data_IF_851766556359
#
_entry.id   IF_851766556359
#
_cell.length_a   1.000
_cell.length_b   1.000
_cell.length_c   1.000
_cell.angle_alpha   90.00
_cell.angle_beta   90.00
_cell.angle_gamma   90.00
#
_symmetry.space_group_name_H-M   'P 1'
#
loop_
_entity.id
_entity.type
_entity.pdbx_description
1 polymer ?
#
# COMPACT_ATOMS: atom_id res chain seq x y z
N UNK A 1 8.67 -5.17 -0.14
CA UNK A 1 7.50 -5.41 0.09
C UNK A 1 8.06 -7.46 0.38
N UNK A 2 7.81 -8.17 -1.03
CA UNK A 2 8.40 -9.50 -0.39
C UNK A 2 9.63 -9.90 0.42
N UNK A 3 10.71 -9.36 -0.06
CA UNK A 3 11.96 -9.50 0.89
C UNK A 3 11.96 -9.61 2.49
N UNK A 4 10.82 -8.19 2.76
CA UNK A 4 10.51 -7.66 3.95
C UNK A 4 9.65 -9.06 5.28
N UNK A 5 9.07 -9.04 4.55
CA UNK A 5 7.99 -9.93 5.26
C UNK A 5 8.63 -11.23 5.98
N UNK A 6 9.74 -11.93 4.90
CA UNK A 6 10.58 -13.01 5.22
C UNK A 6 11.83 -12.78 6.45
N UNK A 7 11.84 -10.92 6.98
CA UNK A 7 12.69 -10.44 7.79
C UNK A 7 12.29 -11.50 9.22
N UNK A 8 13.37 -11.89 9.90
CA UNK A 8 12.37 -12.46 11.25
C UNK A 8 14.01 -12.23 12.18
N UNK A 9 13.34 -12.36 14.12
CA UNK A 9 14.27 -11.91 14.80
C UNK A 9 15.05 -13.34 14.77
N UNK A 10 15.85 -13.12 16.05
CA UNK A 10 16.63 -14.67 16.25
C UNK A 10 15.81 -15.77 17.31
N UNK A 11 14.64 -15.23 17.49
CA UNK A 11 13.34 -16.28 17.82
C UNK A 11 13.02 -16.95 17.01
N UNK A 12 12.87 -16.58 15.53
CA UNK A 12 12.16 -17.14 14.60
C UNK A 12 10.52 -16.49 14.02
N UNK A 13 10.19 -15.45 15.09
CA UNK A 13 9.23 -14.75 14.54
C UNK A 13 9.53 -13.20 13.66
N UNK A 14 8.39 -12.96 12.75
CA UNK A 14 8.47 -11.84 12.03
C UNK A 14 9.59 -10.53 12.52
N UNK A 15 10.10 -10.16 11.87
CA UNK A 15 11.24 -8.39 12.13
C UNK A 15 9.74 -7.39 12.29
N UNK A 16 8.76 -7.88 11.82
CA UNK A 16 7.68 -6.05 11.62
C UNK A 16 6.71 -6.54 12.69
N UNK A 17 6.87 -5.54 13.61
CA UNK A 17 5.87 -5.89 14.92
C UNK A 17 4.48 -5.92 14.39
N UNK A 18 3.44 -5.25 13.90
CA UNK A 18 1.74 -5.61 13.69
C UNK A 18 2.22 -7.22 12.91
N UNK A 19 3.01 -8.20 12.03
CA UNK A 19 2.96 -9.23 11.75
C UNK A 19 3.18 -10.09 12.45
N UNK A 20 4.00 -9.80 13.80
CA UNK A 20 4.26 -10.54 15.08
C UNK A 20 3.07 -10.49 15.45
N UNK A 21 2.32 -9.57 15.85
CA UNK A 21 1.34 -9.16 16.45
C UNK A 21 0.39 -10.42 15.89
N UNK A 22 0.30 -10.91 14.96
CA UNK A 22 -0.72 -11.39 13.85
C UNK A 22 -0.04 -13.21 14.33
N UNK A 23 0.74 -13.24 14.04
CA UNK A 23 1.86 -14.38 14.06
C UNK A 23 1.90 -15.10 15.24
N UNK A 24 2.05 -14.55 16.80
CA UNK A 24 2.04 -15.19 17.77
C UNK A 24 0.50 -15.51 18.74
N UNK A 25 -0.41 -14.93 17.60
CA UNK A 25 -1.63 -14.91 17.83
C UNK A 25 -2.00 -16.54 16.78
N UNK A 26 -1.07 -17.39 16.12
CA UNK A 26 -1.34 -18.35 15.03
C UNK A 26 -1.14 -18.30 13.61
N UNK A 27 -1.35 -16.87 13.68
CA UNK A 27 -1.63 -16.31 11.70
C UNK A 27 -0.75 -16.40 11.10
N UNK A 28 -0.65 -17.10 9.88
CA UNK A 28 0.66 -17.23 9.06
C UNK A 28 0.47 -16.49 7.57
N UNK A 29 1.33 -15.83 6.84
CA UNK A 29 1.79 -14.95 5.90
C UNK A 29 1.04 -15.84 4.94
N UNK A 30 -0.19 -15.60 4.45
CA UNK A 30 -0.39 -16.07 3.33
C UNK A 30 0.05 -15.43 1.37
N UNK A 31 0.06 -14.28 1.69
CA UNK A 31 1.11 -13.75 0.21
C UNK A 31 1.31 -12.12 0.69
N UNK A 32 1.78 -11.35 0.10
CA UNK A 32 2.10 -10.00 -0.33
C UNK A 32 1.28 -9.53 -1.78
N UNK A 33 0.47 -8.76 -1.74
CA UNK A 33 -0.59 -8.45 -2.47
C UNK A 33 0.15 -7.10 -2.98
N UNK A 34 0.32 -7.17 -3.93
CA UNK A 34 1.01 -5.89 -4.41
C UNK A 34 0.07 -4.52 -4.75
N UNK A 35 -1.12 -5.12 -5.07
CA UNK A 35 -2.26 -4.41 -5.68
C UNK A 35 -3.47 -4.49 -4.42
N UNK A 36 -3.87 -3.93 -3.49
CA UNK A 36 -5.36 -4.44 -2.58
C UNK A 36 -6.31 -2.86 -2.36
N UNK A 37 -5.89 -1.71 -2.32
CA UNK A 37 -6.46 -0.53 -2.00
C UNK A 37 -6.16 0.38 -3.13
N UNK A 38 -7.14 0.18 -4.24
CA UNK A 38 -6.96 1.02 -5.34
C UNK A 38 -7.79 2.41 -5.11
N UNK A 39 -7.65 3.46 -4.82
CA UNK A 39 -8.37 4.66 -5.37
C UNK A 39 -8.06 5.13 -6.73
N UNK A 40 -9.04 5.41 -7.09
CA UNK A 40 -8.64 5.65 -8.66
C UNK A 40 -10.01 7.07 -9.01
N UNK A 41 -9.98 8.26 -9.60
CA UNK A 41 -10.60 9.32 -9.85
C UNK A 41 -9.85 10.28 -10.78
N UNK A 42 -10.59 11.35 -11.21
CA UNK A 42 -10.11 11.98 -12.56
C UNK A 42 -9.08 12.65 -12.20
N UNK A 43 -8.20 13.69 -12.63
CA UNK A 43 -7.48 14.44 -12.03
C UNK A 43 -7.90 15.85 -10.85
N UNK A 44 -9.22 16.26 -11.76
CA UNK A 44 -9.75 17.36 -11.22
C UNK A 44 -10.64 16.32 -9.72
N UNK A 45 -10.98 15.64 -9.71
CA UNK A 45 -11.23 14.97 -8.33
C UNK A 45 -9.92 15.15 -7.47
N UNK A 46 -8.97 14.33 -7.90
CA UNK A 46 -7.32 14.63 -6.77
C UNK A 46 -7.72 15.94 -6.36
N UNK A 47 -7.42 16.59 -7.32
CA UNK A 47 -7.24 18.37 -7.30
C UNK A 47 -7.50 19.13 -5.99
N UNK A 48 -8.96 18.43 -6.08
CA UNK A 48 -10.17 18.76 -5.28
C UNK A 48 -9.83 17.83 -3.69
N UNK A 49 -10.00 16.78 -3.73
CA UNK A 49 -9.22 15.92 -2.47
C UNK A 49 -7.63 15.98 -1.94
N UNK A 50 -7.08 16.99 -2.62
CA UNK A 50 -5.70 16.83 -2.09
C UNK A 50 -5.41 18.70 -2.03
N UNK A 51 -6.06 19.60 -2.29
CA UNK A 51 -5.83 20.70 -2.49
C UNK A 51 -3.89 20.99 -3.68
N UNK A 52 -4.37 20.09 -3.96
CA UNK A 52 -2.73 20.21 -4.92
C UNK A 52 -3.45 20.37 -6.70
N UNK A 53 -1.80 20.62 -7.53
CA UNK A 53 -1.79 20.33 -8.95
C UNK A 53 -1.43 19.56 -9.18
N UNK A 54 -1.94 19.08 -10.64
CA UNK A 54 -0.96 17.90 -11.01
C UNK A 54 -1.01 18.17 -12.65
N UNK A 55 -0.36 19.04 -13.31
CA UNK A 55 0.11 19.59 -14.11
C UNK A 55 0.25 18.80 -15.50
N UNK A 56 0.96 17.63 -14.58
CA UNK A 56 1.74 16.61 -15.67
C UNK A 56 1.64 15.23 -15.21
N UNK A 57 1.78 13.96 -16.17
CA UNK A 57 1.62 12.52 -15.89
C UNK A 57 2.70 12.60 -14.94
N UNK A 58 3.02 11.46 -14.39
CA UNK A 58 3.84 10.96 -13.84
C UNK A 58 3.78 10.51 -11.95
N UNK A 59 4.51 10.60 -10.89
CA UNK A 59 4.14 10.18 -9.42
C UNK A 59 4.30 11.47 -9.01
N UNK A 60 3.33 11.67 -7.90
CA UNK A 60 3.19 12.84 -7.14
C UNK A 60 2.95 12.28 -5.22
N UNK A 61 3.59 13.00 -4.71
CA UNK A 61 3.89 12.72 -2.97
C UNK A 61 2.48 13.43 -2.58
N UNK A 62 1.62 12.61 -2.07
CA UNK A 62 0.28 13.32 -1.60
C UNK A 62 0.53 13.20 -0.18
N UNK A 63 0.26 14.44 0.10
CA UNK A 63 0.28 14.13 2.34
C UNK A 63 -0.77 13.26 2.69
N UNK A 64 -0.30 12.28 3.28
CA UNK A 64 -1.03 10.72 4.18
C UNK A 64 -0.80 10.00 3.03
N UNK A 65 -0.78 10.16 2.11
CA UNK A 65 -0.48 8.70 0.90
C UNK A 65 0.42 7.99 1.40
N UNK A 66 0.98 6.37 1.46
CA UNK A 66 1.49 5.53 2.04
C UNK A 66 2.55 5.48 0.85
N UNK A 67 2.30 5.94 -0.65
CA UNK A 67 3.30 6.00 -1.55
C UNK A 67 2.80 7.20 -2.71
N UNK A 68 3.74 7.32 -3.80
CA UNK A 68 3.02 8.46 -4.71
C UNK A 68 2.19 7.85 -5.61
N UNK A 69 0.63 9.13 -5.82
CA UNK A 69 -0.22 9.12 -6.60
C UNK A 69 -0.14 8.92 -7.98
N UNK A 70 -0.06 8.28 -8.75
CA UNK A 70 -0.05 8.03 -10.37
C UNK A 70 -0.71 8.94 -10.73
N UNK A 71 -0.60 9.73 -11.97
CA UNK A 71 -1.28 10.83 -12.35
C UNK A 71 -0.72 10.53 -14.11
N UNK A 72 -2.25 10.34 -14.62
CA UNK A 72 -1.95 10.00 -16.30
C UNK A 72 -2.91 11.31 -16.86
N UNK A 73 -2.40 11.95 -17.46
CA UNK A 73 -3.22 13.43 -18.07
C UNK A 73 -3.68 12.62 -19.20
N UNK A 74 -3.40 12.36 -20.03
CA UNK A 74 -3.85 11.31 -21.35
C UNK A 74 -5.25 10.64 -21.13
N UNK A 75 -5.25 9.89 -19.82
CA UNK A 75 -6.45 8.93 -19.55
C UNK A 75 -7.55 10.06 -18.43
N UNK A 76 -7.04 11.06 -17.91
CA UNK A 76 -7.95 11.95 -17.23
C UNK A 76 -7.96 10.90 -15.79
N UNK A 77 -7.15 10.28 -15.00
CA UNK A 77 -6.64 9.49 -14.12
C UNK A 77 -5.89 10.14 -13.21
N UNK A 78 -6.06 9.74 -11.62
CA UNK A 78 -5.09 9.76 -10.73
C UNK A 78 -5.35 7.95 -10.12
N UNK A 79 -4.63 7.55 -9.77
CA UNK A 79 -4.26 6.62 -9.15
C UNK A 79 -3.50 6.55 -7.88
N UNK A 80 -3.50 6.06 -6.69
CA UNK A 80 -3.32 5.17 -5.74
C UNK A 80 -3.36 3.72 -5.36
N UNK A 81 -2.30 3.09 -5.28
CA UNK A 81 -2.44 1.57 -5.40
C UNK A 81 -1.51 1.18 -4.07
N UNK A 82 -1.71 0.92 -2.81
CA UNK A 82 -1.09 0.22 -1.63
C UNK A 82 -1.07 -1.14 -1.59
N UNK A 83 0.84 -1.73 -1.29
CA UNK A 83 0.36 -2.90 -1.09
C UNK A 83 0.34 -3.59 -0.10
N UNK A 84 -0.03 -4.81 0.32
CA UNK A 84 -0.29 -5.00 1.69
C UNK A 84 0.55 -6.64 2.28
N UNK A 85 0.04 -6.63 2.69
CA UNK A 85 0.50 -8.57 3.53
C UNK A 85 -1.06 -9.18 3.91
N UNK A 86 -0.72 -10.20 3.70
CA UNK A 86 -2.43 -10.94 3.68
C UNK A 86 -1.51 -11.79 4.77
N UNK A 87 -2.53 -11.84 6.04
CA UNK A 87 -2.01 -13.16 7.32
C UNK A 87 -3.71 -13.44 7.51
N UNK A 88 -3.97 -14.75 7.99
CA UNK A 88 -4.80 -15.74 8.16
C UNK A 88 -4.67 -16.14 9.41
N UNK A 89 -5.80 -16.57 10.07
CA UNK A 89 -6.18 -16.93 11.44
C UNK A 89 -7.13 -18.02 11.29
N UNK A 90 -6.37 -19.44 10.83
CA UNK A 90 -7.60 -20.31 11.29
C UNK A 90 -8.49 -20.90 11.98
N UNK A 91 -9.41 -20.02 12.23
CA UNK A 91 -10.24 -20.39 13.52
C UNK A 91 -10.78 -21.70 13.34
#
# INVERSE_FOLDING_TARGET
MERYVRWTRPDGGPFDPWMRTHWRLGAEVVRVVPRTIVIAGRVADWEAWTDMVFPDSGPYVVPGALQPVIVDRERDEGRDEDPSVWMVHRL
#
